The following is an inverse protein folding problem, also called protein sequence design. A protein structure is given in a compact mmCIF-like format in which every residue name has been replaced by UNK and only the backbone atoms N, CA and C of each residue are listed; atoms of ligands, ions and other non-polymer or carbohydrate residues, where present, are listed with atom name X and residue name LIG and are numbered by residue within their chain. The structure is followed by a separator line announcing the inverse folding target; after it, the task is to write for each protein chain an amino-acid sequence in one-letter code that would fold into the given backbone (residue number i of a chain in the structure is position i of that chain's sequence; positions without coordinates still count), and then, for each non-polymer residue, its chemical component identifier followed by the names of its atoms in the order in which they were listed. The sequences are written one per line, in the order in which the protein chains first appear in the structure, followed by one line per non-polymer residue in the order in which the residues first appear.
data_IF_912537586546
#
_entry.id   IF_912537586546
#
_cell.length_a   1.000
_cell.length_b   1.000
_cell.length_c   1.000
_cell.angle_alpha   90.00
_cell.angle_beta   90.00
_cell.angle_gamma   90.00
#
_symmetry.space_group_name_H-M   'P 1'
#
loop_
_entity.id
_entity.type
_entity.pdbx_description
1 polymer ?
#
# COMPACT_ATOMS: atom_id res chain seq x y z
N UNK A 1 -32.01 -5.54 -25.42
CA UNK A 1 -31.57 -5.39 -24.43
C UNK A 1 -30.88 -4.81 -23.42
N UNK A 2 -31.47 -4.90 -22.52
CA UNK A 2 -31.32 -4.02 -21.47
C UNK A 2 -30.10 -3.80 -20.72
N UNK A 3 -29.14 -2.68 -20.89
CA UNK A 3 -28.05 -2.62 -19.56
C UNK A 3 -28.31 -2.90 -18.19
N UNK A 4 -28.29 -3.52 -17.13
CA UNK A 4 -28.71 -3.79 -16.36
C UNK A 4 -27.24 -2.69 -15.74
N UNK A 5 -27.75 -1.87 -14.81
CA UNK A 5 -27.07 -1.11 -14.05
C UNK A 5 -26.58 -1.57 -12.64
N UNK A 6 -25.24 -2.43 -12.71
CA UNK A 6 -25.36 -3.86 -11.75
C UNK A 6 -24.93 -2.88 -10.54
N UNK A 7 -24.92 -1.49 -10.47
CA UNK A 7 -23.77 -0.66 -9.07
C UNK A 7 -24.98 0.52 -8.19
N UNK A 8 -25.91 -0.61 -7.98
CA UNK A 8 -26.51 -0.09 -6.93
C UNK A 8 -26.27 -0.72 -5.65
N UNK A 9 -25.51 -0.28 -4.55
CA UNK A 9 -25.24 -0.89 -3.31
C UNK A 9 -26.59 -0.42 -2.91
N UNK A 10 -26.91 -1.87 -2.33
CA UNK A 10 -28.40 -1.93 -1.18
C UNK A 10 -27.99 -2.06 -0.05
N UNK A 11 -28.32 -0.80 0.84
CA UNK A 11 -27.78 -0.60 1.82
C UNK A 11 -29.22 -1.09 3.12
N UNK A 12 -28.70 -2.08 3.88
CA UNK A 12 -29.16 -2.92 4.94
C UNK A 12 -29.75 -1.95 5.83
N UNK A 13 -30.69 -2.50 6.63
CA UNK A 13 -31.58 -1.59 7.32
C UNK A 13 -30.81 -1.17 8.22
N UNK A 14 -30.01 0.00 8.32
CA UNK A 14 -29.58 0.92 9.34
C UNK A 14 -30.18 1.20 10.64
N UNK A 15 -29.60 0.55 11.61
CA UNK A 15 -29.99 1.38 12.71
C UNK A 15 -30.61 3.00 12.91
N UNK A 16 -31.64 3.88 13.00
CA UNK A 16 -31.88 4.56 13.31
C UNK A 16 -31.67 5.17 14.63
N UNK A 17 -30.57 6.22 14.47
CA UNK A 17 -30.77 6.28 16.00
C UNK A 17 -31.47 8.15 16.11
N UNK A 18 -32.49 8.05 16.59
CA UNK A 18 -33.26 9.09 16.66
C UNK A 18 -32.52 10.80 17.11
N UNK A 19 -32.97 11.47 15.12
CA UNK A 19 -31.90 12.44 14.57
C UNK A 19 -33.07 14.33 15.32
N UNK A 20 -34.12 13.84 16.02
CA UNK A 20 -35.11 14.95 16.71
C UNK A 20 -34.29 15.48 18.11
N UNK A 21 -33.57 16.15 17.18
CA UNK A 21 -33.36 17.78 19.02
C UNK A 21 -32.06 18.53 18.66
N UNK A 22 -31.56 18.67 17.47
CA UNK A 22 -30.61 19.52 17.41
C UNK A 22 -30.21 20.58 17.75
N UNK A 23 -31.37 21.43 17.33
CA UNK A 23 -30.95 22.76 17.10
C UNK A 23 -32.64 23.28 18.20
N UNK A 24 -32.44 23.46 19.27
CA UNK A 24 -33.94 24.05 20.22
C UNK A 24 -32.69 25.15 21.39
N UNK A 25 -32.39 26.09 21.12
CA UNK A 25 -31.83 27.23 22.38
C UNK A 25 -32.00 26.77 23.73
N UNK A 26 -32.03 26.08 24.17
CA UNK A 26 -31.40 25.60 25.82
C UNK A 26 -30.99 26.81 26.74
N UNK A 27 -31.24 26.65 27.68
CA UNK A 27 -30.15 27.72 29.07
C UNK A 27 -29.01 27.31 29.45
N UNK A 28 -28.60 28.16 29.84
CA UNK A 28 -26.99 27.90 30.16
C UNK A 28 -26.25 26.99 30.87
N UNK A 29 -27.35 26.26 31.74
CA UNK A 29 -27.02 24.97 32.49
C UNK A 29 -27.55 23.95 31.36
N UNK A 30 -28.16 23.70 30.83
CA UNK A 30 -28.61 22.95 29.62
C UNK A 30 -27.71 22.81 28.11
N UNK A 31 -27.17 24.15 28.06
CA UNK A 31 -26.27 24.25 26.87
C UNK A 31 -24.85 23.12 27.56
N UNK A 32 -24.67 23.13 28.73
CA UNK A 32 -23.45 22.85 29.58
C UNK A 32 -23.56 20.61 29.19
N UNK A 33 -24.84 20.65 29.58
CA UNK A 33 -25.07 19.26 29.36
C UNK A 33 -25.30 19.16 28.27
N UNK A 34 -25.92 19.59 27.06
CA UNK A 34 -26.16 19.30 25.69
C UNK A 34 -24.91 19.02 25.04
N UNK A 35 -23.96 20.14 25.57
CA UNK A 35 -22.61 20.20 24.98
C UNK A 35 -21.71 18.68 25.44
N UNK A 36 -21.85 17.95 26.57
CA UNK A 36 -21.64 16.98 27.24
C UNK A 36 -21.60 15.68 26.79
N UNK A 37 -23.45 15.62 26.46
CA UNK A 37 -24.05 14.90 25.52
C UNK A 37 -24.05 15.02 23.92
N UNK A 38 -23.52 15.71 24.13
CA UNK A 38 -22.76 15.95 22.49
C UNK A 38 -21.47 14.97 22.26
N UNK A 39 -20.74 15.75 22.78
CA UNK A 39 -18.95 14.87 22.97
C UNK A 39 -19.09 14.01 23.69
N UNK A 40 -19.75 12.95 24.44
CA UNK A 40 -19.88 11.95 24.32
C UNK A 40 -20.37 10.77 23.07
N UNK A 41 -21.56 11.57 22.64
CA UNK A 41 -22.10 10.98 21.29
C UNK A 41 -20.66 10.86 19.88
N UNK A 42 -20.51 12.21 20.37
CA UNK A 42 -18.93 11.99 18.88
C UNK A 42 -18.07 11.01 19.39
N UNK A 43 -17.38 10.97 20.47
CA UNK A 43 -16.52 9.57 21.00
C UNK A 43 -16.68 8.36 20.82
N UNK A 44 -18.17 8.08 21.11
CA UNK A 44 -18.78 6.79 20.82
C UNK A 44 -18.78 6.60 19.13
N UNK A 45 -19.52 7.44 18.21
CA UNK A 45 -19.07 7.48 16.63
C UNK A 45 -17.87 7.70 16.62
N UNK A 46 -16.64 8.07 17.08
CA UNK A 46 -15.47 7.63 16.42
C UNK A 46 -15.11 6.62 16.67
N UNK A 47 -15.32 6.09 18.01
CA UNK A 47 -14.83 4.60 18.18
C UNK A 47 -15.29 3.53 17.52
N UNK A 48 -17.08 3.37 17.10
CA UNK A 48 -17.84 3.14 16.05
C UNK A 48 -17.25 3.03 14.77
N UNK A 49 -16.98 4.34 14.84
CA UNK A 49 -16.32 4.29 12.78
C UNK A 49 -15.13 3.21 13.06
N UNK A 50 -13.91 3.89 13.42
CA UNK A 50 -12.62 2.87 13.93
C UNK A 50 -13.11 1.42 13.76
N UNK A 51 -13.58 1.00 14.87
CA UNK A 51 -14.12 -0.58 14.67
C UNK A 51 -15.08 -1.36 13.91
N UNK A 52 -16.03 -0.17 12.66
CA UNK A 52 -16.38 -0.51 11.51
C UNK A 52 -14.98 -0.97 10.41
N UNK A 53 -14.17 0.14 10.68
CA UNK A 53 -12.90 0.16 9.48
C UNK A 53 -12.14 -1.61 9.86
N UNK A 54 -12.02 -1.39 10.66
CA UNK A 54 -10.67 -2.68 11.11
C UNK A 54 -11.70 -4.15 10.78
N UNK A 55 -13.19 -3.73 11.37
CA UNK A 55 -13.92 -4.84 10.80
C UNK A 55 -13.80 -5.48 9.14
N UNK A 56 -14.60 -4.22 8.69
CA UNK A 56 -14.10 -3.74 7.11
C UNK A 56 -12.46 -4.29 6.55
N UNK A 57 -11.38 -4.36 7.29
CA UNK A 57 -10.62 -4.55 6.94
C UNK A 57 -9.87 -6.24 7.22
N UNK A 58 -10.76 -6.69 7.96
CA UNK A 58 -10.67 -8.16 8.10
C UNK A 58 -11.17 -8.74 7.20
N UNK A 59 -12.52 -8.38 6.73
CA UNK A 59 -13.21 -9.18 5.99
C UNK A 59 -12.57 -8.77 4.55
N UNK A 60 -11.87 -7.56 4.51
CA UNK A 60 -11.09 -7.34 3.00
C UNK A 60 -9.85 -8.34 2.84
N UNK A 61 -8.76 -8.92 4.23
CA UNK A 61 -8.17 -9.63 3.98
C UNK A 61 -8.17 -10.65 3.71
N UNK A 62 -9.16 -11.43 4.13
CA UNK A 62 -9.67 -12.48 4.61
C UNK A 62 -10.23 -13.14 2.45
N UNK A 63 -11.17 -12.36 2.05
CA UNK A 63 -11.47 -11.97 0.78
C UNK A 63 -10.23 -12.25 -0.29
N UNK A 64 -9.67 -11.31 -0.07
CA UNK A 64 -8.15 -11.55 -1.07
C UNK A 64 -7.32 -12.75 -0.69
N UNK A 65 -7.10 -12.98 0.64
CA UNK A 65 -6.26 -14.31 0.85
C UNK A 65 -7.11 -15.28 0.43
N UNK A 66 -8.39 -15.72 0.39
CA UNK A 66 -8.49 -17.02 0.01
C UNK A 66 -9.51 -16.25 -1.33
N UNK A 67 -9.13 -15.63 -2.25
CA UNK A 67 -9.28 -15.01 -3.49
C UNK A 67 -10.93 -15.55 -3.64
N UNK A 68 -11.45 -15.02 -2.42
CA UNK A 68 -13.49 -15.19 -2.68
C UNK A 68 -14.09 -14.30 -3.64
N UNK A 69 -13.07 -12.73 -4.47
CA UNK A 69 -13.96 -12.27 -4.90
C UNK A 69 -13.86 -12.80 -6.63
N UNK A 70 -13.56 -14.20 -6.74
CA UNK A 70 -13.66 -14.83 -7.90
C UNK A 70 -15.14 -15.62 -7.92
N UNK A 71 -16.11 -15.38 -7.10
CA UNK A 71 -17.08 -16.21 -6.60
C UNK A 71 -18.03 -15.41 -7.47
N UNK A 72 -17.66 -13.97 -7.70
CA UNK A 72 -18.58 -12.51 -8.43
C UNK A 72 -17.73 -12.41 -9.80
N UNK A 73 -17.25 -13.10 -10.41
CA UNK A 73 -16.42 -12.90 -11.57
C UNK A 73 -15.55 -12.29 -11.91
N UNK A 74 -15.20 -11.35 -10.81
CA UNK A 74 -13.48 -10.07 -10.48
C UNK A 74 -12.81 -11.47 -11.04
N UNK A 75 -11.66 -10.80 -12.07
CA UNK A 75 -10.04 -11.38 -12.20
C UNK A 75 -9.38 -10.79 -11.07
N UNK A 76 -9.66 -9.72 -10.37
CA UNK A 76 -8.67 -9.16 -9.42
C UNK A 76 -9.89 -9.06 -8.51
N UNK A 77 -8.87 -8.88 -7.34
CA UNK A 77 -8.90 -7.98 -6.15
C UNK A 77 -9.75 -6.46 -5.93
N UNK A 78 -8.54 -6.01 -6.95
CA UNK A 78 -8.84 -4.28 -7.05
C UNK A 78 -10.22 -4.44 -7.89
N UNK A 79 -10.63 -5.04 -8.96
CA UNK A 79 -11.60 -5.08 -9.39
C UNK A 79 -13.03 -5.32 -8.58
N UNK A 80 -13.03 -6.00 -7.77
CA UNK A 80 -13.85 -6.01 -6.67
C UNK A 80 -14.15 -4.60 -6.03
N UNK A 81 -12.92 -4.60 -5.41
CA UNK A 81 -12.82 -3.63 -4.52
C UNK A 81 -13.64 -2.18 -5.03
N UNK A 82 -13.83 -1.88 -6.00
CA UNK A 82 -14.42 -1.35 -7.28
C UNK A 82 -15.95 -0.56 -6.89
N UNK A 83 -16.64 -2.13 -6.68
CA UNK A 83 -18.07 -1.69 -6.61
C UNK A 83 -18.55 -1.65 -5.04
N UNK A 84 -17.37 -1.22 -4.08
CA UNK A 84 -17.52 -1.11 -2.51
C UNK A 84 -17.23 0.37 -2.69
N UNK A 85 -16.86 0.87 -3.64
CA UNK A 85 -15.86 2.40 -3.83
C UNK A 85 -15.25 2.63 -2.74
N UNK A 86 -14.15 1.37 -2.95
CA UNK A 86 -12.92 1.41 -1.94
C UNK A 86 -11.70 1.45 -2.70
N UNK A 87 -11.34 2.59 -2.57
CA UNK A 87 -9.73 3.40 -3.28
C UNK A 87 -8.48 1.90 -2.92
N UNK A 88 -8.07 1.49 -3.85
CA UNK A 88 -7.10 0.56 -3.72
C UNK A 88 -6.10 0.97 -2.74
N UNK A 89 -5.31 2.15 -2.29
CA UNK A 89 -4.72 3.08 -1.69
C UNK A 89 -5.17 2.39 -0.16
N UNK A 90 -6.50 2.71 0.37
CA UNK A 90 -7.20 2.35 1.37
C UNK A 90 -7.03 0.69 1.58
N UNK A 91 -7.62 -0.10 0.57
CA UNK A 91 -7.22 -1.43 0.65
C UNK A 91 -6.20 -1.58 0.77
N UNK A 92 -4.89 -1.59 0.75
CA UNK A 92 -3.52 -0.98 0.81
C UNK A 92 -3.26 -1.13 2.44
N UNK A 93 -3.99 -0.19 3.13
CA UNK A 93 -4.01 0.52 4.47
C UNK A 93 -4.88 -0.10 5.23
N UNK A 94 -5.79 -1.13 4.86
CA UNK A 94 -6.50 -2.51 5.41
C UNK A 94 -5.85 -3.52 5.61
N UNK A 95 -5.09 -3.65 4.81
CA UNK A 95 -4.14 -4.90 4.67
C UNK A 95 -2.95 -4.98 5.72
N UNK A 96 -2.43 -4.18 5.58
CA UNK A 96 -1.30 -3.41 6.42
C UNK A 96 -1.45 -3.42 7.95
N UNK A 97 -2.96 -3.22 8.12
CA UNK A 97 -3.54 -2.94 9.53
C UNK A 97 -3.61 -4.57 9.72
N UNK A 98 -4.64 -5.75 9.78
CA UNK A 98 -4.27 -6.49 9.98
C UNK A 98 -3.39 -7.44 9.92
N UNK A 99 -2.18 -7.15 9.26
CA UNK A 99 -1.18 -7.60 9.34
C UNK A 99 -0.64 -7.40 10.60
N UNK A 100 -0.86 -6.02 10.85
CA UNK A 100 0.28 -5.78 12.04
C UNK A 100 -0.55 -6.47 13.35
N UNK A 101 -1.78 -6.08 13.50
CA UNK A 101 -2.91 -7.07 14.16
C UNK A 101 -2.20 -8.40 14.42
N UNK A 102 -1.89 -9.18 13.35
CA UNK A 102 -1.42 -10.85 13.17
C UNK A 102 -0.16 -10.89 13.95
N UNK A 103 0.68 -9.99 13.70
CA UNK A 103 1.68 -10.05 14.27
C UNK A 103 2.14 -9.44 15.66
N UNK A 104 0.77 -9.05 15.99
CA UNK A 104 0.70 -8.66 18.04
C UNK A 104 1.90 -7.13 17.85
N UNK A 105 1.80 -6.35 16.97
CA UNK A 105 2.80 -4.95 16.59
C UNK A 105 1.70 -3.62 17.52
N UNK A 106 0.28 -3.73 17.03
CA UNK A 106 -0.78 -3.07 17.26
C UNK A 106 -1.95 -4.02 17.69
N UNK A 107 -3.00 -3.04 18.85
CA UNK A 107 -4.41 -3.68 18.52
C UNK A 107 -4.92 -2.77 18.70
N UNK A 108 -6.53 -3.66 19.14
CA UNK A 108 -7.68 -2.59 19.06
C UNK A 108 -7.22 -0.85 19.93
N UNK A 109 -7.09 -1.15 20.74
CA UNK A 109 -6.69 -0.10 22.12
C UNK A 109 -5.93 0.88 21.13
N UNK A 110 -4.78 0.50 20.77
CA UNK A 110 -3.97 1.41 20.16
C UNK A 110 -4.52 2.01 19.05
N UNK A 111 -5.22 1.65 18.27
CA UNK A 111 -5.74 2.40 16.90
C UNK A 111 -6.65 2.83 17.46
N UNK A 112 -7.68 2.27 18.12
CA UNK A 112 -8.61 3.74 18.87
C UNK A 112 -7.90 5.15 19.72
N UNK A 113 -6.80 4.71 20.17
CA UNK A 113 -6.18 6.10 21.05
C UNK A 113 -5.06 6.90 19.69
N UNK A 114 -4.74 5.86 18.74
CA UNK A 114 -4.18 6.79 17.73
C UNK A 114 -4.08 7.26 16.70
N UNK A 115 -6.02 6.50 16.03
CA UNK A 115 -6.67 6.79 14.76
C UNK A 115 -5.37 6.03 14.19
N UNK A 116 -6.16 5.20 12.63
CA UNK A 116 -6.05 4.95 11.43
C UNK A 116 -4.75 5.60 10.94
N UNK A 117 -4.87 7.07 10.43
CA UNK A 117 -3.55 6.80 9.62
C UNK A 117 -2.30 7.42 10.57
N UNK A 118 -2.00 7.42 12.25
CA UNK A 118 -0.61 7.21 12.58
C UNK A 118 -0.59 5.67 13.28
N UNK A 119 -1.34 5.00 12.93
CA UNK A 119 -1.22 3.63 12.95
C UNK A 119 -0.80 2.90 12.11
N UNK A 120 -1.11 3.59 10.58
CA UNK A 120 -0.31 3.68 9.40
C UNK A 120 1.17 3.65 9.09
N UNK A 121 1.56 4.89 10.02
CA UNK A 121 2.50 5.66 9.80
C UNK A 121 3.45 4.51 10.54
N UNK A 122 3.27 4.11 12.05
CA UNK A 122 3.76 3.33 12.76
C UNK A 122 4.15 1.84 12.02
N UNK A 123 3.15 1.23 12.11
CA UNK A 123 3.26 0.18 10.36
C UNK A 123 4.42 0.78 9.02
N UNK A 124 4.20 2.14 8.97
CA UNK A 124 5.26 2.00 7.68
C UNK A 124 6.83 2.19 8.51
N UNK A 125 6.81 2.84 9.40
CA UNK A 125 8.37 3.31 10.11
C UNK A 125 9.22 2.00 10.70
N UNK A 126 8.29 0.58 10.76
CA UNK A 126 8.87 -0.89 10.70
C UNK A 126 9.04 -1.25 9.58
N UNK A 127 8.28 -0.90 8.48
CA UNK A 127 9.01 -1.24 7.28
C UNK A 127 10.37 -0.71 6.95
N UNK A 128 11.02 0.16 7.10
CA UNK A 128 12.39 0.85 6.89
C UNK A 128 13.14 -0.52 7.28
N UNK A 129 12.98 -1.38 8.19
CA UNK A 129 13.52 -2.19 8.68
C UNK A 129 13.04 -3.70 8.75
N UNK A 130 13.35 -4.44 7.38
CA UNK A 130 12.78 -5.82 6.97
C UNK A 130 11.69 -6.91 6.18
N UNK A 131 11.72 -6.19 5.00
CA UNK A 131 11.96 -7.29 4.01
C UNK A 131 11.75 -7.32 2.60
N UNK A 132 12.45 -6.36 1.69
CA UNK A 132 12.21 -6.52 0.44
C UNK A 132 12.81 -7.48 -0.19
N UNK A 133 12.02 -8.71 -0.18
CA UNK A 133 12.93 -9.98 -0.94
C UNK A 133 13.02 -9.55 -2.28
N UNK A 134 14.67 -10.26 -2.71
CA UNK A 134 15.02 -10.60 -3.61
C UNK A 134 15.63 -9.22 -4.32
N UNK A 135 16.81 -9.46 -4.07
CA UNK A 135 17.87 -8.67 -5.11
C UNK A 135 18.25 -7.62 -4.70
N UNK A 136 19.03 -6.87 -3.69
CA UNK A 136 20.35 -5.89 -3.75
C UNK A 136 20.69 -5.97 -4.43
N UNK A 137 20.80 -6.72 -5.75
CA UNK A 137 22.14 -5.94 -6.45
C UNK A 137 21.16 -5.09 -7.35
N UNK A 138 21.80 -3.54 -7.44
CA UNK A 138 21.26 -2.49 -7.99
C UNK A 138 21.56 -2.93 -9.94
N UNK A 139 20.57 -3.07 -10.19
CA UNK A 139 20.13 -3.46 -11.38
C UNK A 139 21.57 -2.47 -12.48
N UNK A 140 22.27 -2.81 -12.71
CA UNK A 140 23.59 -2.54 -13.85
C UNK A 140 23.02 -1.90 -14.97
N UNK A 141 22.70 -0.42 -15.21
CA UNK A 141 21.58 -0.54 -16.27
C UNK A 141 22.71 0.82 -17.19
N UNK A 142 23.23 -0.18 -18.44
CA UNK A 142 24.28 0.40 -19.29
C UNK A 142 23.28 1.53 -20.45
N UNK A 143 24.04 2.54 -21.04
CA UNK A 143 23.80 3.57 -22.08
C UNK A 143 24.94 3.06 -23.10
N UNK A 144 24.40 2.31 -24.34
CA UNK A 144 25.24 2.11 -24.84
C UNK A 144 24.71 3.24 -26.15
N UNK A 145 26.47 3.50 -27.27
CA UNK A 145 26.34 4.52 -28.38
C UNK A 145 25.61 3.96 -29.32
N UNK A 146 25.51 2.99 -29.85
CA UNK A 146 24.71 2.27 -30.51
C UNK A 146 23.65 1.13 -30.33
N UNK A 147 22.77 0.56 -31.12
CA UNK A 147 21.61 0.29 -30.75
C UNK A 147 21.89 -1.29 -31.23
N UNK A 148 22.86 -1.42 -32.47
CA UNK A 148 23.90 -2.60 -32.34
C UNK A 148 24.73 -3.61 -30.91
N UNK A 149 25.19 -2.60 -30.26
CA UNK A 149 25.85 -3.43 -29.64
C UNK A 149 24.73 -3.64 -28.38
N UNK A 150 23.51 -2.42 -28.02
CA UNK A 150 22.19 -2.72 -27.16
C UNK A 150 22.14 -4.14 -27.23
N UNK A 151 21.60 -4.40 -28.64
CA UNK A 151 20.76 -5.40 -29.04
C UNK A 151 21.46 -6.87 -28.96
N UNK A 152 22.88 -6.71 -29.07
CA UNK A 152 23.77 -8.02 -28.92
C UNK A 152 23.95 -8.01 -27.01
N UNK A 153 24.31 -7.22 -26.61
CA UNK A 153 23.75 -7.67 -25.05
C UNK A 153 22.85 -7.85 -24.75
N UNK A 154 21.57 -7.39 -24.99
CA UNK A 154 20.52 -7.36 -24.59
C UNK A 154 20.43 -9.17 -24.42
N UNK A 155 20.33 -9.89 -26.01
CA UNK A 155 20.12 -11.00 -26.87
C UNK A 155 20.25 -11.63 -25.97
N UNK A 156 21.71 -12.13 -24.64
CA UNK A 156 22.06 -13.02 -23.62
C UNK A 156 22.08 -12.20 -22.36
N UNK A 157 21.71 -12.25 -21.82
CA UNK A 157 22.01 -11.25 -20.46
C UNK A 157 22.43 -12.29 -19.43
N UNK A 158 22.59 -13.36 -19.47
CA UNK A 158 23.24 -14.44 -18.70
C UNK A 158 24.69 -14.54 -18.88
N UNK A 159 24.94 -14.52 -20.93
CA UNK A 159 26.31 -14.61 -21.22
C UNK A 159 26.90 -13.34 -21.14
N UNK A 160 26.10 -11.72 -20.82
CA UNK A 160 26.78 -10.45 -20.25
C UNK A 160 27.07 -10.70 -19.00
N UNK A 161 26.40 -11.41 -17.83
CA UNK A 161 26.74 -11.60 -16.62
C UNK A 161 28.57 -12.59 -16.81
N UNK A 162 27.89 -13.85 -17.32
CA UNK A 162 28.93 -14.82 -17.10
C UNK A 162 30.55 -13.90 -17.74
N UNK A 163 30.59 -12.78 -18.82
CA UNK A 163 31.66 -12.31 -19.88
C UNK A 163 32.30 -10.87 -18.61
N UNK A 164 30.96 -10.33 -18.06
CA UNK A 164 31.80 -10.08 -16.91
C UNK A 164 32.48 -10.16 -15.29
N UNK A 165 32.04 -11.88 -15.18
CA UNK A 165 32.80 -12.27 -14.24
C UNK A 165 34.01 -13.07 -14.66
N UNK A 166 34.22 -13.30 -15.86
CA UNK A 166 34.97 -13.74 -16.15
C UNK A 166 36.25 -12.86 -16.95
N UNK A 167 35.99 -11.66 -17.42
CA UNK A 167 36.83 -10.90 -16.94
C UNK A 167 37.30 -9.95 -15.73
N UNK A 168 36.59 -9.75 -14.62
CA UNK A 168 36.91 -10.05 -13.46
C UNK A 168 37.69 -10.73 -12.94
N UNK A 169 37.76 -12.10 -13.13
CA UNK A 169 38.56 -12.86 -12.34
C UNK A 169 39.81 -13.37 -13.17
N UNK A 170 39.45 -13.38 -14.40
CA UNK A 170 40.75 -14.28 -15.18
C UNK A 170 41.06 -13.24 -15.90
N UNK A 171 40.71 -11.65 -16.33
CA UNK A 171 41.48 -11.05 -17.33
C UNK A 171 41.75 -9.65 -16.11
N UNK A 172 41.51 -9.40 -15.42
CA UNK A 172 41.92 -8.16 -14.36
C UNK A 172 42.68 -7.10 -14.72
N UNK A 173 43.85 -7.56 -15.43
CA UNK A 173 45.26 -6.65 -15.84
C UNK A 173 44.52 -5.71 -17.25
N UNK A 174 43.53 -7.00 -18.33
CA UNK A 174 42.87 -5.97 -19.18
C UNK A 174 42.18 -5.32 -18.98
N UNK A 175 41.06 -5.57 -17.61
CA UNK A 175 39.94 -4.67 -17.59
C UNK A 175 40.59 -3.39 -16.62
N UNK A 176 41.81 -3.65 -16.14
CA UNK A 176 42.36 -2.35 -15.84
C UNK A 176 43.23 -1.35 -16.94
N UNK A 177 43.56 -2.05 -17.26
CA UNK A 177 43.53 -0.96 -18.82
C UNK A 177 42.63 -0.71 -19.55
N UNK A 178 41.92 -1.42 -19.70
CA UNK A 178 40.57 -0.65 -20.39
C UNK A 178 40.06 0.63 -19.36
N UNK A 179 40.32 0.65 -17.85
CA UNK A 179 40.01 1.71 -17.36
C UNK A 179 40.50 2.45 -17.70
N UNK A 180 41.86 2.54 -17.92
CA UNK A 180 42.88 3.65 -17.89
C UNK A 180 42.66 4.72 -19.12
N UNK A 181 42.18 3.69 -20.02
CA UNK A 181 42.00 4.40 -21.58
C UNK A 181 40.44 5.01 -21.17
N UNK A 182 39.28 4.87 -20.30
CA UNK A 182 38.42 5.21 -20.60
C UNK A 182 38.49 6.40 -19.56
N UNK A 183 39.04 6.44 -18.51
CA UNK A 183 39.98 8.00 -17.40
C UNK A 183 40.67 8.84 -18.88
N UNK A 184 40.88 8.59 -19.34
CA UNK A 184 42.13 9.23 -20.39
C UNK A 184 41.21 10.07 -21.65
N UNK A 185 40.16 9.27 -21.86
CA UNK A 185 39.48 9.60 -22.94
C UNK A 185 38.24 10.77 -22.03
N UNK A 186 38.13 10.75 -20.77
CA UNK A 186 36.86 11.34 -20.05
C UNK A 186 38.18 13.03 -19.71
N UNK A 187 39.32 12.69 -19.64
CA UNK A 187 40.35 13.95 -19.60
C UNK A 187 40.29 15.24 -20.86
N UNK A 188 39.82 14.30 -21.69
CA UNK A 188 40.02 14.73 -23.23
C UNK A 188 38.72 15.21 -23.93
N UNK A 189 37.23 15.56 -23.12
CA UNK A 189 36.58 16.54 -23.11
C UNK A 189 35.71 16.11 -24.37
N UNK A 190 35.38 14.57 -24.50
CA UNK A 190 34.57 13.88 -25.26
C UNK A 190 32.81 13.23 -24.34
#
# INVERSE_FOLDING_TARGET
MGIKNKNKMIIGRRVKVNEDNLFVKLPEDSRKEEYLRLKDRLKSLVVDDIYNKIETAKVLSLINEKKLYIFDGYKSFYGFLADFKIAKSQAYKYIKIVSGMAQGIIDYDFIINNGIENTIKKLGIKNIVKKSKHNLTKQLCFQFKSQDSYDFYKRDTKFMCFVLDELFINNKEYLENLHKKYEHKLQKGI
#
